data_IF_504531619106
#
_entry.id   IF_504531619106
#
_cell.length_a   1.000
_cell.length_b   1.000
_cell.length_c   1.000
_cell.angle_alpha   90.00
_cell.angle_beta   90.00
_cell.angle_gamma   90.00
#
_symmetry.space_group_name_H-M   'P 1'
#
loop_
_entity.id
_entity.type
_entity.pdbx_description
1 polymer ?
#
# COMPACT_ATOMS: atom_id res chain seq x y z
N UNK A 1 -6.38 -36.28 -47.93
CA UNK A 1 -4.96 -36.27 -47.35
C UNK A 1 -4.13 -35.12 -47.77
N UNK A 2 -4.09 -34.27 -46.18
CA UNK A 2 -2.96 -33.10 -46.60
C UNK A 2 -2.37 -32.85 -44.50
N UNK A 3 -1.47 -33.36 -44.41
CA UNK A 3 -0.46 -33.22 -43.38
C UNK A 3 -0.41 -31.82 -43.77
N UNK A 4 -0.82 -31.08 -42.25
CA UNK A 4 0.10 -29.68 -42.08
C UNK A 4 0.86 -30.18 -41.22
N UNK A 5 2.34 -29.73 -41.24
CA UNK A 5 3.13 -29.63 -40.64
C UNK A 5 3.29 -28.28 -39.60
N UNK A 6 3.46 -28.95 -38.03
CA UNK A 6 3.70 -28.53 -36.87
C UNK A 6 5.26 -28.13 -36.68
N UNK A 7 5.97 -26.97 -37.27
CA UNK A 7 7.85 -27.07 -36.72
C UNK A 7 7.29 -25.35 -36.69
N UNK A 8 7.67 -25.13 -35.39
CA UNK A 8 7.66 -23.71 -35.09
C UNK A 8 7.74 -23.41 -33.63
N UNK A 9 7.69 -24.35 -32.55
CA UNK A 9 7.82 -24.07 -31.46
C UNK A 9 8.79 -24.49 -30.30
N UNK A 10 10.50 -24.23 -31.15
CA UNK A 10 11.13 -24.80 -30.21
C UNK A 10 12.66 -23.76 -29.99
N UNK A 11 12.10 -22.51 -30.70
CA UNK A 11 13.21 -21.60 -30.56
C UNK A 11 12.85 -19.82 -29.59
N UNK A 12 12.10 -20.24 -29.03
CA UNK A 12 11.30 -19.54 -27.50
C UNK A 12 11.84 -19.25 -26.83
N UNK A 13 12.70 -20.55 -25.91
CA UNK A 13 13.38 -20.67 -24.41
C UNK A 13 14.86 -20.19 -24.84
N UNK A 14 15.59 -20.00 -25.98
CA UNK A 14 16.87 -19.41 -25.93
C UNK A 14 17.04 -18.49 -25.67
N UNK A 15 16.27 -17.64 -25.73
CA UNK A 15 16.69 -15.91 -25.89
C UNK A 15 16.25 -15.13 -24.32
N UNK A 16 16.26 -16.42 -23.66
CA UNK A 16 16.15 -15.46 -21.78
C UNK A 16 16.97 -15.94 -20.80
N UNK A 17 18.02 -16.30 -21.34
CA UNK A 17 19.21 -16.75 -20.78
C UNK A 17 20.32 -16.14 -20.42
N UNK A 18 20.72 -14.61 -21.49
CA UNK A 18 22.02 -13.92 -21.40
C UNK A 18 21.50 -12.34 -20.88
N UNK A 19 20.97 -12.36 -19.81
CA UNK A 19 20.63 -10.94 -19.44
C UNK A 19 22.54 -11.14 -18.43
N UNK A 20 23.13 -10.32 -19.15
CA UNK A 20 24.65 -10.04 -19.01
C UNK A 20 24.50 -9.39 -17.99
N UNK A 21 24.77 -9.79 -16.88
CA UNK A 21 25.39 -8.99 -15.45
C UNK A 21 26.38 -7.89 -15.79
N UNK A 22 25.99 -7.56 -16.52
CA UNK A 22 27.45 -5.93 -17.12
C UNK A 22 26.86 -5.43 -15.66
N UNK A 23 28.24 -5.77 -14.33
CA UNK A 23 28.09 -4.65 -13.14
C UNK A 23 29.03 -3.41 -13.98
N UNK A 24 27.81 -2.48 -13.74
CA UNK A 24 28.70 -1.18 -14.30
C UNK A 24 29.29 -0.58 -13.17
N UNK A 25 30.47 -0.92 -13.38
CA UNK A 25 31.48 -0.34 -12.39
C UNK A 25 31.08 1.17 -12.38
N UNK A 26 31.00 1.89 -10.87
CA UNK A 26 30.81 2.67 -10.47
C UNK A 26 31.88 4.05 -11.26
N UNK A 27 31.72 5.31 -11.91
CA UNK A 27 32.69 5.95 -12.41
C UNK A 27 33.58 5.94 -11.15
N UNK A 28 33.68 5.99 -9.57
CA UNK A 28 34.66 6.16 -8.67
C UNK A 28 35.36 4.93 -8.69
N UNK A 29 34.70 3.97 -9.19
CA UNK A 29 35.95 2.19 -9.05
C UNK A 29 36.68 2.18 -9.78
N UNK A 30 35.90 3.18 -11.40
CA UNK A 30 37.42 3.57 -12.79
C UNK A 30 38.27 4.57 -12.58
N UNK A 31 37.83 5.34 -11.53
CA UNK A 31 38.78 6.64 -10.79
C UNK A 31 39.85 5.98 -10.23
N UNK A 32 39.20 5.34 -9.27
CA UNK A 32 40.12 4.90 -8.27
C UNK A 32 40.96 3.95 -9.14
N UNK A 33 40.50 2.80 -9.83
CA UNK A 33 41.88 1.94 -10.68
C UNK A 33 42.49 2.30 -11.43
N UNK A 34 42.16 3.34 -12.07
CA UNK A 34 43.02 4.65 -12.81
C UNK A 34 43.99 5.52 -11.60
N UNK A 35 43.71 5.45 -10.91
CA UNK A 35 44.63 6.15 -10.08
C UNK A 35 45.91 5.56 -9.19
N UNK A 36 45.13 4.37 -8.76
CA UNK A 36 46.64 3.10 -8.54
C UNK A 36 47.20 2.71 -9.84
N UNK A 37 46.92 2.73 -11.23
CA UNK A 37 47.95 2.32 -11.99
C UNK A 37 48.85 4.00 -12.17
N UNK A 38 48.00 5.05 -11.84
CA UNK A 38 48.94 6.52 -12.17
C UNK A 38 50.33 6.28 -10.97
N UNK A 39 49.38 6.10 -9.86
CA UNK A 39 50.69 5.82 -8.60
C UNK A 39 51.51 5.00 -8.62
N UNK A 40 51.06 3.37 -9.08
CA UNK A 40 52.29 2.62 -9.42
C UNK A 40 53.15 2.48 -10.73
N UNK A 41 52.80 3.45 -11.71
CA UNK A 41 53.60 4.21 -12.83
C UNK A 41 54.66 5.12 -12.56
N UNK A 42 54.23 6.07 -11.96
CA UNK A 42 55.21 7.19 -10.90
C UNK A 42 55.98 6.58 -9.78
N UNK A 43 55.60 5.79 -9.05
CA UNK A 43 56.61 5.14 -7.98
C UNK A 43 57.49 4.35 -8.87
N UNK A 44 57.29 3.79 -10.50
CA UNK A 44 58.37 2.99 -10.86
C UNK A 44 59.05 4.09 -11.26
N UNK A 45 59.01 5.42 -11.75
CA UNK A 45 59.70 6.43 -12.80
C UNK A 45 60.19 7.44 -12.10
N UNK A 46 59.52 7.72 -10.48
CA UNK A 46 60.16 9.24 -9.74
C UNK A 46 61.38 9.36 -9.37
N UNK A 47 61.77 10.42 -9.75
CA UNK A 47 63.33 10.91 -9.42
C UNK A 47 62.86 12.04 -7.62
N UNK A 48 63.19 11.96 -6.82
CA UNK A 48 63.11 12.39 -5.31
C UNK A 48 62.97 13.77 -5.06
N UNK A 49 63.01 14.87 -6.32
CA UNK A 49 62.86 15.93 -5.75
C UNK A 49 61.71 16.65 -5.88
N UNK A 50 60.45 16.16 -6.22
CA UNK A 50 59.38 17.03 -6.10
C UNK A 50 58.05 16.51 -5.47
N UNK A 51 57.88 16.03 -4.54
CA UNK A 51 56.61 15.46 -3.85
C UNK A 51 55.18 16.09 -3.80
N UNK A 52 54.86 17.31 -4.44
CA UNK A 52 54.22 18.39 -4.20
C UNK A 52 52.59 17.95 -4.90
N UNK A 53 52.52 17.02 -6.28
CA UNK A 53 51.61 16.85 -6.91
C UNK A 53 50.84 15.52 -5.95
N UNK A 54 51.33 14.42 -5.22
CA UNK A 54 50.80 13.20 -4.05
C UNK A 54 49.49 13.89 -3.13
N UNK A 55 50.05 14.84 -2.59
CA UNK A 55 49.06 15.46 -1.62
C UNK A 55 47.69 15.87 -2.29
N UNK A 56 48.16 16.78 -3.40
CA UNK A 56 47.20 17.30 -3.94
C UNK A 56 46.15 15.67 -4.20
N UNK A 57 46.54 15.39 -4.91
CA UNK A 57 45.91 13.71 -5.53
C UNK A 57 45.26 13.17 -4.51
N UNK A 58 46.05 12.80 -3.76
CA UNK A 58 45.33 12.31 -2.58
C UNK A 58 44.07 13.31 -1.63
N UNK A 59 44.51 13.85 -1.64
CA UNK A 59 43.00 14.97 -1.01
C UNK A 59 41.41 15.03 -1.80
N UNK A 60 41.95 14.86 -3.56
CA UNK A 60 40.98 14.44 -4.42
C UNK A 60 40.17 13.42 -4.78
N UNK A 61 41.59 11.77 -4.21
CA UNK A 61 40.95 10.76 -3.69
C UNK A 61 39.88 10.72 -2.90
N UNK A 62 40.07 11.29 -1.87
CA UNK A 62 39.64 11.22 -0.44
C UNK A 62 37.65 12.03 -0.67
N UNK A 63 37.80 12.97 -1.58
CA UNK A 63 36.91 13.83 -2.08
C UNK A 63 36.31 12.66 -2.91
N UNK A 64 36.60 11.92 -3.76
CA UNK A 64 35.63 11.22 -4.36
C UNK A 64 35.25 9.78 -3.75
N UNK A 65 36.31 8.90 -2.93
CA UNK A 65 36.09 8.42 -2.18
C UNK A 65 34.49 8.31 -0.84
N UNK A 66 34.41 9.41 -0.61
CA UNK A 66 33.32 10.08 0.14
C UNK A 66 32.20 10.35 -0.32
N UNK A 67 32.36 10.39 -1.62
CA UNK A 67 31.11 10.89 -2.74
C UNK A 67 30.40 9.45 -3.02
N UNK A 68 31.63 8.63 -3.86
CA UNK A 68 31.40 7.03 -3.50
C UNK A 68 30.42 6.41 -2.31
N UNK A 69 31.15 6.59 -1.05
CA UNK A 69 30.57 6.38 -0.08
C UNK A 69 28.86 6.50 0.05
N UNK A 70 28.80 8.18 -0.22
CA UNK A 70 27.38 8.75 0.11
C UNK A 70 26.75 7.80 -0.90
N UNK A 71 27.01 7.64 -2.43
CA UNK A 71 25.94 7.11 -3.34
C UNK A 71 26.03 5.57 -2.91
N UNK A 72 27.11 4.78 -2.84
CA UNK A 72 27.04 3.63 -2.14
C UNK A 72 25.54 3.31 -0.80
N UNK A 73 25.19 4.72 -0.09
CA UNK A 73 24.65 4.93 1.16
C UNK A 73 23.07 5.15 0.59
N UNK A 74 23.13 5.87 -0.27
CA UNK A 74 21.37 6.07 -1.28
C UNK A 74 21.54 4.93 -1.80
N UNK A 75 22.47 4.21 -2.42
CA UNK A 75 21.80 2.81 -2.96
C UNK A 75 21.12 1.99 -1.74
N UNK A 76 21.81 1.97 -0.72
CA UNK A 76 21.44 0.84 0.70
C UNK A 76 20.03 1.32 0.65
N UNK A 77 19.71 2.82 0.73
CA UNK A 77 18.32 3.24 1.23
C UNK A 77 17.91 2.61 0.28
N UNK A 78 17.66 3.30 -0.80
CA UNK A 78 17.04 2.43 -2.06
C UNK A 78 16.05 1.22 -1.81
N UNK A 79 17.16 0.08 -2.08
CA UNK A 79 17.22 -1.01 -1.52
C UNK A 79 16.32 -1.60 0.09
N UNK A 80 16.63 -1.15 0.40
CA UNK A 80 16.07 -0.73 2.27
C UNK A 80 14.13 -0.62 2.06
N UNK A 81 14.44 0.27 1.21
CA UNK A 81 12.92 0.87 1.18
C UNK A 81 11.85 -0.14 0.04
N UNK A 82 12.92 -0.89 -1.01
CA UNK A 82 12.44 -1.31 -2.05
C UNK A 82 11.62 -2.57 -1.10
N UNK A 83 12.67 -3.16 -0.01
CA UNK A 83 12.57 -4.10 0.50
C UNK A 83 11.28 -4.00 2.08
N UNK A 84 11.13 -2.89 1.92
CA UNK A 84 9.85 -2.17 2.88
C UNK A 84 8.88 -2.51 2.13
N UNK A 85 8.56 -2.04 0.89
CA UNK A 85 7.57 -1.76 0.12
C UNK A 85 7.05 -3.40 -0.65
N UNK A 86 7.94 -4.29 -0.41
CA UNK A 86 7.82 -5.61 -1.04
C UNK A 86 7.08 -6.17 0.16
N UNK A 87 7.46 -5.79 1.04
CA UNK A 87 6.88 -6.67 2.74
C UNK A 87 5.49 -6.07 3.26
N UNK A 88 5.36 -4.77 2.58
CA UNK A 88 4.01 -4.35 2.68
C UNK A 88 2.76 -4.74 1.81
N UNK A 89 3.45 -4.54 0.44
CA UNK A 89 3.09 -5.93 -0.87
C UNK A 89 2.11 -6.82 -0.14
N UNK A 90 2.91 -7.77 0.42
CA UNK A 90 2.97 -9.06 0.94
C UNK A 90 1.61 -9.09 1.52
N UNK A 91 1.86 -7.87 3.03
CA UNK A 91 0.72 -7.94 4.00
C UNK A 91 -0.70 -7.62 3.18
N UNK A 92 -0.75 -6.71 2.21
CA UNK A 92 -2.19 -6.25 1.76
C UNK A 92 -2.22 -7.44 0.47
N UNK A 93 -1.47 -8.03 0.02
CA UNK A 93 -2.14 -9.35 -0.63
C UNK A 93 -2.77 -10.46 0.34
N UNK A 94 -2.51 -10.38 1.11
CA UNK A 94 -2.95 -11.33 2.70
C UNK A 94 -4.81 -10.91 2.81
N UNK A 95 -5.50 -9.81 2.52
CA UNK A 95 -5.92 -8.98 2.77
C UNK A 95 -6.95 -9.65 1.39
N UNK A 96 -6.94 -10.23 0.31
CA UNK A 96 -7.73 -10.38 -0.61
C UNK A 96 -8.57 -11.51 -0.22
N UNK A 97 -10.01 -11.61 -0.30
CA UNK A 97 -10.86 -12.06 -0.06
C UNK A 97 -11.41 -11.44 1.52
N UNK A 98 -10.79 -11.32 2.33
CA UNK A 98 -11.06 -10.03 3.39
C UNK A 98 -12.10 -9.03 3.56
N UNK A 99 -13.10 -8.94 4.17
CA UNK A 99 -13.86 -7.60 4.42
C UNK A 99 -13.42 -6.89 5.74
N UNK A 100 -13.34 -5.65 4.88
CA UNK A 100 -12.48 -4.16 5.77
C UNK A 100 -13.55 -3.39 5.90
N UNK A 101 -13.45 -2.80 6.63
CA UNK A 101 -14.46 -1.20 6.67
C UNK A 101 -13.02 -0.22 6.52
N UNK A 102 -13.57 0.28 5.78
CA UNK A 102 -13.10 2.02 5.41
C UNK A 102 -14.41 3.32 5.73
N UNK A 103 -13.82 4.23 5.47
CA UNK A 103 -14.62 5.79 5.50
C UNK A 103 -15.59 5.31 4.64
N UNK A 104 -16.79 5.72 5.06
CA UNK A 104 -17.97 5.43 3.98
C UNK A 104 -19.11 5.29 4.70
N UNK A 105 -20.56 5.37 3.75
CA UNK A 105 -22.41 5.47 4.51
C UNK A 105 -22.69 4.03 3.94
N UNK A 106 -22.56 3.22 2.65
CA UNK A 106 -23.32 2.50 1.83
C UNK A 106 -22.92 1.32 2.93
N UNK A 107 -23.84 0.24 2.95
CA UNK A 107 -24.96 -0.74 3.25
C UNK A 107 -24.93 -1.58 2.20
N UNK A 108 -23.98 -2.61 1.72
CA UNK A 108 -24.74 -3.62 1.12
C UNK A 108 -25.46 -4.47 1.40
N UNK A 109 -26.85 -4.41 1.11
CA UNK A 109 -27.81 -5.83 1.60
C UNK A 109 -27.62 -6.77 0.95
N UNK A 110 -26.65 -7.88 1.47
CA UNK A 110 -27.01 -9.02 0.75
C UNK A 110 -28.06 -10.23 1.53
N UNK A 111 -27.93 -11.23 1.23
CA UNK A 111 -28.91 -12.41 1.44
C UNK A 111 -28.58 -12.91 2.91
N UNK A 112 -27.25 -12.41 3.59
CA UNK A 112 -27.56 -12.88 4.96
C UNK A 112 -27.44 -11.28 6.17
N UNK A 113 -27.75 -10.26 5.32
CA UNK A 113 -28.27 -8.54 5.73
C UNK A 113 -26.68 -7.98 5.32
N UNK A 114 -26.34 -7.11 6.04
CA UNK A 114 -25.30 -6.20 5.85
C UNK A 114 -24.66 -5.86 7.06
N UNK A 115 -23.48 -5.39 6.73
CA UNK A 115 -22.77 -4.32 8.05
C UNK A 115 -21.81 -3.36 7.87
N UNK A 116 -22.18 -3.06 8.83
CA UNK A 116 -21.21 -1.37 8.98
C UNK A 116 -20.60 -1.45 10.06
N UNK A 117 -19.96 -0.15 10.25
CA UNK A 117 -19.02 0.13 11.08
C UNK A 117 -18.98 1.69 11.79
N UNK A 118 -19.11 2.24 13.08
CA UNK A 118 -18.76 4.00 13.33
C UNK A 118 -17.69 3.92 14.21
N UNK A 119 -16.56 4.82 13.64
CA UNK A 119 -15.40 5.20 14.62
C UNK A 119 -16.06 6.48 15.39
N UNK A 120 -16.17 5.89 16.48
CA UNK A 120 -16.52 7.48 17.61
C UNK A 120 -14.82 8.08 18.21
N UNK A 121 -14.81 9.39 17.91
CA UNK A 121 -14.23 9.98 18.73
C UNK A 121 -13.31 9.95 20.29
N UNK A 122 -14.84 10.01 20.74
CA UNK A 122 -15.13 9.67 21.99
C UNK A 122 -16.56 8.92 22.86
N UNK A 123 -16.41 8.27 24.09
CA UNK A 123 -17.53 7.69 24.14
C UNK A 123 -18.84 8.30 24.10
N UNK A 124 -19.58 7.79 24.12
CA UNK A 124 -21.00 8.34 23.68
C UNK A 124 -21.78 7.22 24.41
N UNK A 125 -23.18 8.30 25.36
CA UNK A 125 -23.92 7.64 25.83
C UNK A 125 -25.33 7.36 25.01
N UNK A 126 -25.62 7.53 23.73
CA UNK A 126 -26.43 7.45 22.96
C UNK A 126 -25.67 7.36 21.91
N UNK A 127 -26.41 6.15 21.15
CA UNK A 127 -25.44 5.76 19.42
C UNK A 127 -26.75 5.69 18.97
N UNK A 128 -27.10 6.29 17.63
CA UNK A 128 -28.24 6.01 16.45
C UNK A 128 -28.11 5.37 15.65
N UNK A 129 -27.95 4.59 14.77
CA UNK A 129 -27.81 4.69 12.92
C UNK A 129 -29.44 4.80 12.00
N UNK A 130 -29.14 5.60 11.80
CA UNK A 130 -31.03 5.74 10.63
C UNK A 130 -30.03 5.40 9.16
N UNK A 131 -31.03 3.90 9.02
CA UNK A 131 -30.83 3.21 7.68
C UNK A 131 -31.76 3.93 6.15
N UNK A 132 -31.40 4.16 4.90
CA UNK A 132 -32.09 5.23 3.92
C UNK A 132 -31.90 3.91 2.84
N UNK A 133 -32.70 3.84 2.14
CA UNK A 133 -33.17 3.57 0.98
C UNK A 133 -32.44 4.43 -0.31
N UNK A 134 -32.55 4.00 -1.52
CA UNK A 134 -31.62 5.09 -2.47
C UNK A 134 -32.76 6.20 -2.66
N UNK A 135 -33.77 6.10 -2.23
CA UNK A 135 -34.79 7.70 -2.48
C UNK A 135 -34.07 8.39 -1.28
N UNK A 136 -33.27 8.27 -0.12
CA UNK A 136 -33.44 8.89 1.15
C UNK A 136 -34.11 8.43 2.16
N UNK A 137 -35.24 7.95 1.81
CA UNK A 137 -36.11 7.82 2.49
C UNK A 137 -35.32 6.91 3.85
N UNK A 138 -35.87 6.86 5.42
CA UNK A 138 -35.68 6.05 6.29
C UNK A 138 -36.26 4.62 6.59
N UNK A 139 -35.43 3.32 6.20
CA UNK A 139 -36.13 2.63 6.53
C UNK A 139 -36.08 1.67 7.47
N UNK A 140 -35.13 1.95 8.52
CA UNK A 140 -34.80 1.36 10.09
C UNK A 140 -34.01 2.44 10.49
N UNK A 141 -34.50 2.34 12.00
CA UNK A 141 -33.57 2.85 12.71
C UNK A 141 -33.04 2.04 14.32
N UNK A 142 -31.75 1.61 14.64
CA UNK A 142 -31.34 0.98 15.35
C UNK A 142 -30.33 1.98 16.17
N UNK A 143 -30.71 1.82 17.79
CA UNK A 143 -30.07 2.32 18.97
C UNK A 143 -29.24 1.24 19.49
N UNK A 144 -28.04 1.89 19.03
CA UNK A 144 -27.09 0.96 19.91
C UNK A 144 -27.12 0.86 21.71
N UNK A 145 -27.28 2.23 21.82
CA UNK A 145 -27.28 2.87 23.25
C UNK A 145 -25.87 3.19 23.34
N UNK A 146 -25.37 3.07 25.09
CA UNK A 146 -23.96 3.40 25.09
C UNK A 146 -22.45 2.62 24.47
N UNK A 147 -21.86 3.42 24.06
CA UNK A 147 -20.68 2.80 23.49
C UNK A 147 -19.56 3.70 23.72
N UNK A 148 -18.14 2.85 23.48
CA UNK A 148 -16.99 3.56 24.22
C UNK A 148 -16.11 3.95 22.74
N UNK A 149 -15.48 4.58 22.86
CA UNK A 149 -14.52 5.43 22.00
C UNK A 149 -13.59 4.39 21.12
N UNK A 150 -14.13 4.41 19.46
CA UNK A 150 -12.99 3.67 19.01
C UNK A 150 -14.24 3.16 17.92
N UNK A 151 -13.85 2.05 17.49
CA UNK A 151 -14.69 1.10 15.80
C UNK A 151 -15.63 0.17 16.68
N UNK A 152 -16.92 0.80 16.33
CA UNK A 152 -18.00 -0.15 16.97
C UNK A 152 -19.01 -0.61 15.56
N UNK A 153 -18.71 -1.87 15.31
CA UNK A 153 -19.36 -2.62 14.55
C UNK A 153 -20.86 -3.23 15.05
N UNK A 154 -22.39 -3.01 13.47
CA UNK A 154 -23.50 -3.29 13.94
C UNK A 154 -24.00 -4.18 12.20
N UNK A 155 -24.89 -5.04 12.95
CA UNK A 155 -25.18 -5.12 11.58
C UNK A 155 -26.71 -5.34 11.45
N UNK A 156 -26.96 -5.24 10.20
CA UNK A 156 -28.42 -5.05 9.90
C UNK A 156 -29.02 -6.44 8.91
N UNK A 157 -30.10 -6.27 9.16
CA UNK A 157 -30.92 -7.76 9.15
C UNK A 157 -31.59 -8.24 7.65
N UNK A 158 -31.80 -6.30 7.06
CA UNK A 158 -32.18 -6.39 5.80
C UNK A 158 -33.81 -5.93 6.27
N UNK A 159 -34.03 -5.62 7.20
CA UNK A 159 -35.59 -5.38 7.43
C UNK A 159 -35.71 -3.75 7.82
N UNK A 160 -37.29 -3.51 7.35
CA UNK A 160 -37.17 -2.02 7.96
C UNK A 160 -37.81 -2.25 9.07
N UNK A 161 -38.31 -1.12 9.89
CA UNK A 161 -38.93 -0.73 11.58
C UNK A 161 -40.52 -1.62 11.27
N UNK A 162 -40.58 -1.49 10.57
CA UNK A 162 -42.37 -2.86 10.67
C UNK A 162 -42.28 -4.01 10.33
N UNK A 163 -40.19 -4.68 10.33
CA UNK A 163 -40.30 -6.17 10.12
C UNK A 163 -40.52 -6.18 8.72
N UNK A 164 -40.67 -5.81 7.63
CA UNK A 164 -40.59 -5.88 6.12
C UNK A 164 -39.46 -6.28 5.74
N UNK A 165 -39.02 -7.82 5.33
CA UNK A 165 -38.01 -7.76 4.57
C UNK A 165 -37.85 -6.62 3.34
N UNK A 166 -36.44 -6.27 3.04
CA UNK A 166 -36.31 -5.02 1.91
C UNK A 166 -35.06 -5.74 0.85
N UNK A 167 -35.68 -5.13 -0.16
CA UNK A 167 -34.50 -6.14 -1.61
C UNK A 167 -33.29 -5.72 -1.34
N UNK A 168 -32.63 -6.49 -2.00
CA UNK A 168 -30.95 -6.59 -1.86
C UNK A 168 -30.62 -5.50 -2.44
N UNK A 169 -29.23 -4.91 -2.55
CA UNK A 169 -28.86 -3.70 -2.92
C UNK A 169 -28.24 -2.78 -2.14
N UNK A 170 -27.61 -1.61 -2.57
CA UNK A 170 -27.23 -0.54 -1.71
C UNK A 170 -28.08 0.22 -1.29
N UNK A 171 -27.58 0.27 0.22
CA UNK A 171 -28.59 1.16 1.44
C UNK A 171 -28.07 2.38 1.57
N UNK A 172 -27.78 3.56 2.41
CA UNK A 172 -27.45 4.38 3.06
C UNK A 172 -27.18 3.99 4.64
N UNK A 173 -26.38 4.81 5.05
CA UNK A 173 -26.93 4.97 6.87
C UNK A 173 -26.02 6.40 7.13
N UNK A 174 -26.82 7.21 8.29
CA UNK A 174 -26.42 7.73 8.81
C UNK A 174 -26.11 7.64 10.44
N UNK A 175 -25.28 8.19 11.34
CA UNK A 175 -24.92 7.98 12.25
C UNK A 175 -24.89 9.42 13.25
N UNK A 176 -25.86 9.63 14.74
CA UNK A 176 -25.83 10.47 15.25
C UNK A 176 -25.41 9.96 16.90
N UNK A 177 -24.73 10.67 17.40
CA UNK A 177 -23.95 9.99 18.89
C UNK A 177 -23.94 11.11 19.66
N UNK A 178 -24.00 11.10 21.02
CA UNK A 178 -23.70 12.45 21.96
C UNK A 178 -24.58 11.79 23.36
N UNK A 179 -23.64 12.91 24.12
CA UNK A 179 -23.87 12.96 25.81
C UNK A 179 -24.72 13.55 26.07
N UNK A 180 -26.13 13.40 26.54
CA UNK A 180 -26.87 14.43 26.58
C UNK A 180 -27.13 15.43 24.99
N UNK A 181 -26.77 16.51 25.40
CA UNK A 181 -27.11 17.45 24.27
C UNK A 181 -25.33 17.90 23.47
N UNK A 182 -24.65 17.64 23.96
CA UNK A 182 -23.40 17.51 23.39
C UNK A 182 -23.00 16.31 22.68
N UNK A 183 -22.73 16.90 21.02
CA UNK A 183 -22.60 15.66 20.06
C UNK A 183 -20.99 15.35 20.08
N UNK A 184 -21.43 13.94 20.16
CA UNK A 184 -20.17 13.46 19.77
C UNK A 184 -19.76 12.98 18.60
N UNK A 185 -17.83 13.42 18.00
CA UNK A 185 -18.03 13.52 16.34
C UNK A 185 -17.55 11.83 15.71
N UNK A 186 -18.54 11.14 15.02
CA UNK A 186 -18.42 10.27 14.52
C UNK A 186 -18.37 10.10 13.02
N UNK A 187 -17.58 8.95 12.89
CA UNK A 187 -17.80 8.46 11.09
C UNK A 187 -17.87 7.14 10.48
N UNK A 188 -19.08 7.60 9.24
CA UNK A 188 -19.38 6.31 9.47
C UNK A 188 -18.30 5.62 8.60
N UNK A 189 -18.58 4.09 8.74
CA UNK A 189 -17.96 2.87 7.82
C UNK A 189 -18.39 1.83 7.04
N UNK A 190 -17.96 1.80 5.76
CA UNK A 190 -18.73 0.82 5.11
C UNK A 190 -17.66 -0.15 4.85
N UNK A 191 -18.67 -1.69 5.12
CA UNK A 191 -17.77 -3.06 5.01
C UNK A 191 -17.83 -3.05 3.08
N UNK A 192 -16.73 -3.57 2.69
CA UNK A 192 -16.69 -4.25 1.85
C UNK A 192 -15.49 -5.23 1.62
N UNK A 193 -15.38 -6.26 1.04
CA UNK A 193 -14.58 -7.03 0.44
C UNK A 193 -13.41 -6.90 -0.31
N UNK A 194 -12.50 -7.54 -0.27
CA UNK A 194 -11.11 -7.05 -0.86
C UNK A 194 -11.04 -8.32 -1.64
N UNK A 195 -11.38 -7.34 -3.58
CA UNK A 195 -11.45 -8.54 -4.36
C UNK A 195 -9.88 -8.48 -5.56
N UNK A 196 -9.51 -7.29 -5.35
CA UNK A 196 -8.22 -7.23 -5.71
C UNK A 196 -7.20 -5.86 -5.10
N UNK A 197 -6.07 -6.06 -5.34
CA UNK A 197 -4.49 -5.73 -5.23
C UNK A 197 -4.10 -5.17 -6.21
N UNK A 198 -4.11 -3.36 -6.25
CA UNK A 198 -3.31 -2.20 -7.17
C UNK A 198 -2.04 -2.14 -6.99
N UNK A 199 -0.54 -2.10 -7.17
CA UNK A 199 0.43 -1.34 -7.30
C UNK A 199 0.24 -0.49 -7.77
N UNK A 200 0.80 1.19 -7.13
CA UNK A 200 0.61 2.24 -7.37
C UNK A 200 2.20 2.64 -7.21
N UNK A 201 2.38 3.94 -7.52
CA UNK A 201 3.31 4.64 -7.30
C UNK A 201 3.42 5.00 -5.86
N UNK A 202 2.51 5.58 -5.35
CA UNK A 202 1.75 6.13 -4.42
C UNK A 202 1.88 4.93 -3.28
N UNK A 203 1.86 3.50 -3.37
CA UNK A 203 1.67 2.62 -2.46
C UNK A 203 0.54 1.47 -3.18
N UNK A 204 0.33 1.22 -2.11
CA UNK A 204 -0.64 0.25 -2.33
C UNK A 204 -2.53 0.07 -2.32
N UNK A 205 -3.03 -0.02 -3.52
CA UNK A 205 -4.59 0.52 -3.24
C UNK A 205 -5.20 -1.07 -3.30
N UNK A 206 -6.65 -1.40 -2.31
CA UNK A 206 -7.17 -2.48 -2.54
C UNK A 206 -8.15 -2.14 -3.43
N UNK A 207 -8.76 -3.25 -4.26
CA UNK A 207 -9.96 -2.79 -5.04
C UNK A 207 -11.28 -3.65 -4.06
N UNK A 208 -11.78 -2.95 -3.67
CA UNK A 208 -13.40 -3.41 -3.34
C UNK A 208 -14.16 -3.87 -4.09
N UNK A 209 -15.04 -5.53 -3.73
CA UNK A 209 -16.26 -5.72 -4.85
C UNK A 209 -16.96 -4.48 -5.13
N UNK A 210 -17.68 -3.89 -4.40
CA UNK A 210 -18.26 -2.90 -5.18
C UNK A 210 -17.40 -1.80 -6.38
N UNK A 211 -16.87 -2.01 -6.57
CA UNK A 211 -15.65 -1.26 -7.48
C UNK A 211 -14.75 -0.11 -6.90
N UNK A 212 -15.06 0.28 -5.73
CA UNK A 212 -14.56 1.23 -4.91
C UNK A 212 -13.42 1.02 -4.79
N UNK A 213 -11.96 2.00 -5.01
CA UNK A 213 -10.67 1.51 -4.79
C UNK A 213 -10.51 2.65 -3.15
N UNK A 214 -9.66 1.76 -2.50
CA UNK A 214 -9.34 2.71 -1.22
C UNK A 214 -7.49 2.44 -1.10
N UNK A 215 -6.92 3.46 -0.08
CA UNK A 215 -5.50 3.27 0.08
C UNK A 215 -5.61 1.99 1.61
N UNK A 216 -4.55 1.21 1.30
CA UNK A 216 -3.84 0.12 2.24
C UNK A 216 -4.51 0.79 3.54
N UNK A 217 -4.35 2.07 3.94
CA UNK A 217 -3.80 2.88 5.09
C UNK A 217 -5.00 3.60 5.66
N UNK A 218 -5.95 3.44 4.18
CA UNK A 218 -7.48 3.81 5.08
C UNK A 218 -8.19 2.35 5.62
N UNK A 219 -7.80 1.49 5.52
CA UNK A 219 -8.25 0.27 6.54
C UNK A 219 -8.20 0.44 7.95
N UNK A 220 -9.83 0.65 8.70
CA UNK A 220 -9.71 1.22 10.40
C UNK A 220 -9.78 0.04 10.77
N UNK A 221 -10.35 -1.25 9.96
CA UNK A 221 -10.79 -2.93 10.37
C UNK A 221 -11.05 -3.94 9.19
N UNK A 222 -10.13 -5.17 9.88
CA UNK A 222 -10.27 -6.03 8.88
C UNK A 222 -10.80 -7.11 10.02
N UNK A 223 -11.67 -7.60 9.04
CA UNK A 223 -13.40 -9.13 9.66
C UNK A 223 -12.92 -10.18 8.69
N UNK A 224 -13.02 -11.00 9.46
CA UNK A 224 -12.86 -12.80 8.75
C UNK A 224 -13.82 -13.04 8.35
#
# INVERSE_FOLDING_TARGET
>A
MATSNVSGATNAAAALTSQDASTKKTAAEDMETRFLTLLMTQLKNQDPLNPTDANQMTTQLSQISTVSGIEKLNASMDKLLASYSSTQNMQAAAMIGKTVLTAGNVLELGAEGAIGGISLDAAAERVTVTIKDASGKVVQTQELGKQAAGVVNFVWDGKSDAETALPTGNYTFAVDAGNGSDPVKTTALAAGMVSALTLTTDGVSLQLANNKSVAYSDILQIMN
#
